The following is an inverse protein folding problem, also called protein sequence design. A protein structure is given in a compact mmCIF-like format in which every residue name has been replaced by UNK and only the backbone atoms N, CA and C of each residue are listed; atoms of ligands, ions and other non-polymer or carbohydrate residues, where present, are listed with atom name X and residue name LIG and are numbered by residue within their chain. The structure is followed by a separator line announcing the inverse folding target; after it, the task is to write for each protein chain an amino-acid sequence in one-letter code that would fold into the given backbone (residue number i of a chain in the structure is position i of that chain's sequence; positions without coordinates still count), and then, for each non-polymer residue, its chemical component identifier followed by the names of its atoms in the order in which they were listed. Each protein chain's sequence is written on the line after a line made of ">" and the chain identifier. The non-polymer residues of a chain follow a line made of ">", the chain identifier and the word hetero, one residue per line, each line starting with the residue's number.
data_IF_340626054567
#
_entry.id   IF_340626054567
#
_cell.length_a   1.000
_cell.length_b   1.000
_cell.length_c   1.000
_cell.angle_alpha   90.00
_cell.angle_beta   90.00
_cell.angle_gamma   90.00
#
_symmetry.space_group_name_H-M   'P 1'
#
loop_
_entity.id
_entity.type
_entity.pdbx_description
1 polymer ?
#
# COMPACT_ATOMS: atom_id res chain seq x y z
N UNK A 1 16.07 14.91 0.84
CA UNK A 1 14.87 16.01 -0.14
C UNK A 1 14.98 14.73 -1.18
N UNK A 2 14.15 13.72 -0.94
CA UNK A 2 13.36 12.81 -2.21
C UNK A 2 12.44 13.22 -2.74
N UNK A 3 12.53 13.21 -4.28
CA UNK A 3 11.62 13.94 -5.39
C UNK A 3 12.08 12.58 -5.96
N UNK A 4 11.01 11.76 -5.82
CA UNK A 4 11.47 10.17 -6.63
C UNK A 4 10.20 10.36 -7.60
N UNK A 5 10.35 10.61 -8.83
CA UNK A 5 9.61 10.12 -9.90
C UNK A 5 10.32 9.46 -11.20
N UNK A 6 10.68 8.00 -10.59
CA UNK A 6 10.73 6.39 -11.58
C UNK A 6 9.25 7.43 -12.13
N UNK A 7 9.35 6.92 -13.44
CA UNK A 7 8.23 7.54 -14.74
C UNK A 7 7.07 6.80 -14.04
N UNK A 8 6.24 7.56 -13.10
CA UNK A 8 5.16 7.26 -12.41
C UNK A 8 4.64 8.54 -13.39
N UNK A 9 3.83 8.49 -14.52
CA UNK A 9 2.79 9.70 -15.09
C UNK A 9 2.30 10.24 -14.15
N UNK A 10 1.91 10.80 -13.95
CA UNK A 10 1.95 11.98 -12.74
C UNK A 10 -0.32 11.08 -12.26
N UNK A 11 -0.54 10.00 -12.57
CA UNK A 11 -1.36 9.22 -12.24
C UNK A 11 -1.05 7.68 -11.99
N UNK A 12 0.39 7.78 -11.51
CA UNK A 12 0.38 6.34 -10.34
C UNK A 12 1.73 5.43 -11.04
N UNK A 13 1.77 4.91 -9.68
CA UNK A 13 2.58 3.13 -9.78
C UNK A 13 1.61 2.70 -10.40
N UNK A 14 -0.10 2.82 -10.58
CA UNK A 14 -1.10 2.64 -11.05
C UNK A 14 -0.96 1.27 -12.42
N UNK A 15 -0.72 2.08 -13.51
CA UNK A 15 -1.75 1.42 -14.57
C UNK A 15 -0.69 0.52 -15.00
N UNK A 16 0.75 0.45 -15.15
CA UNK A 16 1.35 -0.35 -16.25
C UNK A 16 1.72 -1.36 -15.52
N UNK A 17 1.84 -1.69 -13.93
CA UNK A 17 1.84 -2.27 -13.26
C UNK A 17 0.68 -3.15 -13.13
N UNK A 18 -0.73 -2.43 -12.77
CA UNK A 18 -1.73 -2.69 -12.66
C UNK A 18 -2.05 -3.85 -14.46
N UNK A 19 -1.74 -3.52 -15.34
CA UNK A 19 -1.63 -3.78 -16.39
C UNK A 19 -0.68 -5.15 -16.88
N UNK A 20 0.14 -5.22 -16.16
CA UNK A 20 1.23 -6.35 -16.09
C UNK A 20 0.38 -7.45 -15.32
N UNK A 21 0.22 -6.75 -14.04
CA UNK A 21 -0.72 -7.95 -13.24
C UNK A 21 -1.82 -8.66 -13.95
N UNK A 22 -2.83 -8.04 -14.31
CA UNK A 22 -3.74 -8.45 -15.48
C UNK A 22 -3.27 -9.48 -16.28
N UNK A 23 -2.30 -9.18 -17.01
CA UNK A 23 -1.47 -10.19 -18.12
C UNK A 23 -0.87 -11.40 -17.30
N UNK A 24 -0.95 -11.38 -15.99
CA UNK A 24 0.08 -12.66 -15.28
C UNK A 24 -1.14 -13.70 -15.26
N UNK A 25 -2.26 -13.16 -14.40
CA UNK A 25 -3.24 -14.00 -14.07
C UNK A 25 -3.86 -14.03 -15.23
N UNK A 26 -4.22 -13.59 -16.96
CA UNK A 26 -4.69 -14.14 -17.70
C UNK A 26 -3.83 -15.51 -18.13
N UNK A 27 -2.34 -15.35 -18.13
CA UNK A 27 -1.50 -16.05 -18.31
C UNK A 27 -1.74 -17.24 -17.78
N UNK A 28 -1.55 -17.14 -16.43
CA UNK A 28 -2.01 -18.45 -15.55
C UNK A 28 -3.30 -19.19 -15.05
N UNK A 29 -4.18 -19.22 -16.08
CA UNK A 29 -5.49 -19.25 -16.14
C UNK A 29 -5.99 -18.40 -15.24
N UNK A 30 -5.87 -17.53 -13.63
CA UNK A 30 -6.55 -17.24 -13.24
C UNK A 30 -7.54 -16.01 -13.37
N UNK A 31 -7.89 -15.43 -14.39
CA UNK A 31 -8.54 -14.93 -14.90
C UNK A 31 -8.60 -15.32 -16.41
N UNK A 32 -9.94 -14.49 -16.99
CA UNK A 32 -10.44 -14.53 -18.43
C UNK A 32 -9.70 -13.34 -19.17
N UNK A 33 -9.52 -13.03 -20.35
CA UNK A 33 -9.13 -11.61 -21.23
C UNK A 33 -10.49 -10.88 -21.16
N UNK A 34 -11.42 -11.83 -21.12
CA UNK A 34 -12.84 -10.93 -21.20
C UNK A 34 -13.15 -10.49 -20.05
N UNK A 35 -12.67 -10.42 -18.94
CA UNK A 35 -12.86 -9.52 -17.58
C UNK A 35 -12.17 -8.01 -17.75
N UNK A 36 -12.39 -7.19 -16.74
CA UNK A 36 -12.43 -6.24 -17.01
C UNK A 36 -11.02 -6.33 -16.25
N UNK A 37 -9.64 -5.40 -16.37
CA UNK A 37 -8.46 -5.25 -15.36
C UNK A 37 -8.93 -4.44 -14.00
N UNK A 38 -8.37 -4.91 -13.32
CA UNK A 38 -8.63 -4.91 -11.65
C UNK A 38 -9.53 -4.90 -11.37
N UNK A 39 -10.54 -6.45 -11.18
CA UNK A 39 -11.21 -6.42 -11.04
C UNK A 39 -11.58 -8.18 -10.26
N UNK A 40 -10.50 -9.02 -10.81
CA UNK A 40 -10.37 -10.14 -10.70
C UNK A 40 -9.47 -10.55 -9.02
N UNK A 41 -9.98 -11.38 -8.34
CA UNK A 41 -9.04 -11.79 -7.17
C UNK A 41 -7.54 -11.75 -7.40
N UNK A 42 -7.41 -12.75 -8.44
CA UNK A 42 -5.76 -12.48 -8.57
C UNK A 42 -5.14 -11.37 -8.37
N UNK A 43 -5.88 -10.12 -9.35
CA UNK A 43 -5.08 -9.20 -9.91
C UNK A 43 -5.10 -8.27 -8.32
N UNK A 44 -6.24 -8.28 -7.48
CA UNK A 44 -6.11 -7.44 -6.18
C UNK A 44 -5.23 -8.13 -4.64
N UNK A 45 -5.20 -9.49 -4.78
CA UNK A 45 -3.72 -9.96 -4.20
C UNK A 45 -2.39 -9.56 -4.32
N UNK A 46 -1.98 -9.19 -5.92
CA UNK A 46 -0.74 -8.47 -6.62
C UNK A 46 -1.19 -7.24 -6.21
N UNK A 47 -1.97 -6.21 -5.64
CA UNK A 47 -1.75 -4.78 -5.64
C UNK A 47 -1.46 -4.51 -3.89
N UNK A 48 -0.72 -3.35 -3.77
CA UNK A 48 0.09 -2.82 -2.94
C UNK A 48 -1.30 -2.67 -2.11
N UNK A 49 -0.64 -2.56 -0.92
CA UNK A 49 -1.61 -1.55 0.47
C UNK A 49 -1.89 0.20 0.45
N UNK A 50 -3.20 0.23 0.60
CA UNK A 50 -3.60 1.57 -0.10
C UNK A 50 -4.46 1.94 1.30
N UNK A 51 -3.93 3.23 1.65
CA UNK A 51 -4.79 3.73 3.07
C UNK A 51 -5.57 5.07 2.64
N UNK A 52 -6.39 5.50 3.36
CA UNK A 52 -7.14 6.92 3.26
C UNK A 52 -7.20 7.88 5.16
N UNK A 53 -6.49 8.41 4.75
CA UNK A 53 -6.00 9.43 6.18
C UNK A 53 -6.98 10.32 6.12
N UNK A 54 -7.51 10.77 6.84
CA UNK A 54 -9.15 11.29 7.02
C UNK A 54 -8.10 12.45 8.29
N UNK A 55 -9.34 13.31 8.64
CA UNK A 55 -9.17 14.49 9.66
C UNK A 55 -9.46 13.94 10.87
N UNK A 56 -9.77 12.77 10.85
CA UNK A 56 -10.65 12.33 12.20
C UNK A 56 -9.93 11.79 13.17
N UNK A 57 -9.71 11.77 14.45
CA UNK A 57 -8.04 12.16 15.71
C UNK A 57 -8.22 10.63 15.66
N UNK A 58 -6.99 10.00 16.67
CA UNK A 58 -7.17 8.85 17.32
C UNK A 58 -5.80 9.16 18.20
N UNK A 59 -5.75 8.83 19.74
CA UNK A 59 -4.51 8.52 20.39
C UNK A 59 -4.15 7.43 19.88
N UNK A 60 -2.73 7.67 20.32
CA UNK A 60 -1.42 6.65 19.87
C UNK A 60 -0.79 6.69 21.45
N UNK A 61 -1.32 7.32 22.17
CA UNK A 61 -0.49 7.63 24.02
C UNK A 61 -1.02 8.14 24.25
N UNK A 62 -0.93 8.89 25.60
CA UNK A 62 -1.09 9.94 26.65
C UNK A 62 -0.98 11.13 26.05
N UNK A 63 0.32 10.89 25.37
CA UNK A 63 0.51 12.41 25.06
C UNK A 63 0.71 12.84 23.14
N UNK A 64 0.56 11.79 23.12
CA UNK A 64 0.72 11.79 21.14
C UNK A 64 -0.55 11.55 20.46
N UNK A 65 -1.03 11.88 19.36
CA UNK A 65 -2.27 11.83 18.65
C UNK A 65 -2.04 11.70 17.12
N UNK A 66 -2.68 10.92 16.48
CA UNK A 66 -2.65 11.05 15.14
C UNK A 66 -4.48 11.31 14.63
N UNK A 67 -3.97 10.94 12.93
CA UNK A 67 -5.10 10.49 11.75
C UNK A 67 -5.44 9.06 11.79
N UNK A 68 -7.00 9.28 11.73
CA UNK A 68 -6.98 7.84 11.28
C UNK A 68 -7.14 7.53 9.90
N UNK A 69 -6.29 6.42 9.93
CA UNK A 69 -6.31 6.08 8.11
C UNK A 69 -7.14 4.47 8.34
N UNK A 70 -7.96 4.47 6.80
CA UNK A 70 -8.71 3.54 6.73
C UNK A 70 -8.42 2.35 5.56
N UNK A 71 -8.96 1.17 5.45
CA UNK A 71 -8.72 0.52 4.14
C UNK A 71 -10.10 0.52 3.84
N UNK A 72 -10.28 0.22 2.55
CA UNK A 72 -11.39 -0.05 1.90
C UNK A 72 -12.02 -1.77 1.31
N UNK A 73 -12.70 -1.92 1.06
CA UNK A 73 -13.57 -3.48 1.11
C UNK A 73 -14.56 -3.23 0.44
N UNK A 74 -14.72 -4.18 -1.14
CA UNK A 74 -15.51 -3.88 -1.94
C UNK A 74 -16.35 -6.00 -1.56
N UNK A 75 -18.06 -5.41 -1.58
CA UNK A 75 -17.98 -6.81 -1.56
C UNK A 75 -18.14 -7.75 -3.21
N UNK A 76 -18.08 -8.74 -2.93
CA UNK A 76 -17.76 -9.76 -3.54
C UNK A 76 -19.07 -10.84 -4.35
N UNK A 77 -19.59 -10.34 -4.96
CA UNK A 77 -20.67 -11.33 -5.51
C UNK A 77 -20.25 -12.70 -5.83
N UNK A 78 -19.02 -12.75 -5.64
CA UNK A 78 -18.87 -14.67 -5.71
C UNK A 78 -19.08 -15.26 -4.51
N UNK A 79 -18.39 -14.65 -3.31
CA UNK A 79 -18.16 -15.04 -2.02
C UNK A 79 -19.11 -14.85 -0.78
N UNK A 80 -19.94 -13.37 -1.49
CA UNK A 80 -20.92 -13.24 -0.19
C UNK A 80 -19.89 -12.68 0.87
N UNK A 81 -18.83 -12.17 0.65
CA UNK A 81 -17.66 -11.40 1.66
C UNK A 81 -17.49 -10.26 1.47
N UNK A 82 -16.22 -9.72 1.69
CA UNK A 82 -15.81 -8.19 1.45
C UNK A 82 -14.10 -8.53 1.31
N UNK A 83 -13.96 -8.14 0.09
CA UNK A 83 -12.58 -8.03 -0.57
C UNK A 83 -11.93 -6.91 -0.92
N UNK A 84 -10.59 -6.66 -0.08
CA UNK A 84 -9.88 -5.22 -0.14
C UNK A 84 -9.91 -4.88 -1.25
N UNK A 85 -9.52 -3.63 -1.91
CA UNK A 85 -9.69 -3.08 -2.89
C UNK A 85 -8.49 -2.06 -2.51
N UNK A 86 -7.79 -1.97 -3.27
CA UNK A 86 -6.20 -0.89 -3.38
C UNK A 86 -6.82 0.43 -3.99
N UNK A 87 -7.94 0.75 -4.82
CA UNK A 87 -9.06 1.87 -5.14
C UNK A 87 -10.00 2.24 -5.08
N UNK A 88 -9.75 3.60 -4.84
CA UNK A 88 -11.30 4.08 -4.29
C UNK A 88 -12.15 4.03 -5.42
N UNK A 89 -13.15 3.92 -5.16
CA UNK A 89 -14.10 3.25 -6.68
C UNK A 89 -14.85 4.71 -6.88
N UNK A 90 -14.33 4.97 -8.05
CA UNK A 90 -14.43 6.47 -8.96
C UNK A 90 -16.18 6.54 -8.94
N UNK A 91 -17.23 5.94 -9.12
CA UNK A 91 -18.39 6.23 -9.05
C UNK A 91 -18.89 6.41 -7.24
N UNK A 92 -17.74 6.13 -6.48
CA UNK A 92 -17.93 6.91 -5.66
C UNK A 92 -16.84 8.20 -4.91
N UNK A 93 -16.21 9.03 -6.21
CA UNK A 93 -15.95 10.48 -5.93
C UNK A 93 -17.16 11.14 -6.47
N UNK A 94 -17.71 12.01 -5.64
CA UNK A 94 -19.29 12.96 -6.26
C UNK A 94 -20.23 12.15 -6.52
N UNK A 95 -20.32 11.08 -6.48
CA UNK A 95 -21.80 10.38 -6.68
C UNK A 95 -23.13 11.10 -6.51
N UNK A 96 -23.92 10.87 -7.67
CA UNK A 96 -24.95 11.02 -8.01
C UNK A 96 -25.95 10.15 -6.92
N UNK A 97 -27.46 10.50 -7.03
CA UNK A 97 -28.44 10.01 -6.46
C UNK A 97 -28.43 8.40 -6.15
N UNK A 98 -28.27 7.89 -7.52
CA UNK A 98 -28.17 6.27 -7.61
C UNK A 98 -26.83 5.69 -7.31
N UNK A 99 -25.96 6.48 -7.60
CA UNK A 99 -24.31 6.08 -6.85
C UNK A 99 -24.02 5.82 -5.77
N UNK A 100 -24.93 6.77 -4.71
CA UNK A 100 -24.74 6.43 -3.20
C UNK A 100 -25.27 5.48 -2.35
N UNK A 101 -26.18 5.13 -3.64
CA UNK A 101 -26.80 3.25 -3.11
C UNK A 101 -25.88 2.47 -2.86
N UNK A 102 -25.12 2.69 -4.28
CA UNK A 102 -23.67 1.67 -4.95
C UNK A 102 -22.66 1.78 -3.62
N UNK A 103 -22.14 3.30 -3.69
CA UNK A 103 -21.39 3.31 -2.03
C UNK A 103 -21.80 2.75 -1.02
N UNK A 104 -22.91 2.58 -0.38
CA UNK A 104 -23.81 2.37 0.63
C UNK A 104 -23.48 0.90 0.67
N UNK A 105 -24.11 0.40 -0.11
CA UNK A 105 -23.98 -1.12 -0.05
C UNK A 105 -22.64 -1.83 -0.36
N UNK A 106 -22.33 -1.48 -1.61
CA UNK A 106 -20.71 -2.72 -1.71
C UNK A 106 -19.47 -2.05 -1.60
N UNK A 107 -19.52 -0.66 -0.53
CA UNK A 107 -18.44 -0.51 -0.21
C UNK A 107 -18.00 -0.54 1.41
N UNK A 108 -17.55 -1.14 1.83
CA UNK A 108 -16.78 -1.26 3.62
C UNK A 108 -15.79 -0.39 4.09
N UNK A 109 -15.73 0.50 5.02
CA UNK A 109 -14.51 1.21 5.20
C UNK A 109 -14.11 0.64 6.42
N UNK A 110 -12.80 -0.16 6.79
CA UNK A 110 -12.08 -0.20 7.75
C UNK A 110 -11.29 0.78 8.60
N UNK A 111 -11.20 1.38 9.91
CA UNK A 111 -10.15 1.71 10.24
C UNK A 111 -9.34 1.05 10.86
N UNK A 112 -8.01 1.07 10.40
CA UNK A 112 -6.79 0.31 10.48
C UNK A 112 -5.77 0.80 11.19
N UNK A 113 -5.60 2.03 11.64
CA UNK A 113 -3.81 3.02 11.65
C UNK A 113 -4.25 4.00 12.08
N UNK A 114 -3.49 4.51 13.17
CA UNK A 114 -3.21 5.76 13.24
C UNK A 114 -2.13 6.50 12.95
N UNK A 115 -2.36 7.33 11.95
CA UNK A 115 -0.65 8.47 11.14
C UNK A 115 0.09 8.68 12.45
N UNK A 116 0.89 9.09 12.80
CA UNK A 116 1.45 9.84 13.69
C UNK A 116 2.92 10.12 13.61
N UNK A 117 3.67 10.65 14.12
CA UNK A 117 5.21 10.91 14.20
C UNK A 117 6.02 9.64 14.58
N UNK A 118 6.26 8.95 14.42
CA UNK A 118 7.23 7.82 14.79
C UNK A 118 8.58 8.04 14.40
N UNK A 119 9.35 7.66 15.86
CA UNK A 119 10.96 7.92 15.79
C UNK A 119 11.80 6.81 15.44
N UNK A 120 12.70 6.80 14.70
CA UNK A 120 13.47 5.96 13.74
C UNK A 120 15.19 6.15 13.61
N UNK A 121 15.98 5.34 13.55
CA UNK A 121 17.17 5.41 12.93
C UNK A 121 17.51 6.94 12.69
N UNK A 122 16.80 7.00 11.79
CA UNK A 122 16.98 8.45 10.75
C UNK A 122 16.09 9.64 11.03
N UNK A 123 15.67 9.73 12.88
CA UNK A 123 15.12 10.45 13.42
C UNK A 123 13.26 10.49 13.22
N UNK A 124 12.97 11.88 13.33
CA UNK A 124 11.47 11.61 13.10
C UNK A 124 10.52 11.33 11.66
N UNK A 125 9.36 10.34 11.41
CA UNK A 125 9.14 10.28 10.22
C UNK A 125 7.51 9.94 10.37
N UNK A 126 6.34 10.70 9.26
CA UNK A 126 5.23 9.83 9.36
C UNK A 126 5.24 8.78 9.23
N UNK A 127 4.46 7.70 9.92
CA UNK A 127 4.10 6.37 10.03
C UNK A 127 2.91 6.06 10.91
N UNK A 128 2.94 4.87 10.64
CA UNK A 128 1.83 4.01 10.63
C UNK A 128 1.06 3.09 12.38
N UNK A 129 0.65 3.50 13.10
CA UNK A 129 0.33 2.68 14.04
C UNK A 129 -1.27 1.86 13.98
N UNK A 130 -0.90 0.46 14.47
CA UNK A 130 -1.80 -0.33 14.32
C UNK A 130 -3.29 -0.02 15.65
N UNK A 131 -4.36 0.47 14.95
CA UNK A 131 -5.49 1.02 16.06
C UNK A 131 -5.86 -0.09 16.91
N UNK A 132 -5.69 -1.75 16.58
CA UNK A 132 -6.08 -2.65 17.24
C UNK A 132 -5.11 -3.30 17.97
N UNK A 133 -4.19 -2.72 18.44
CA UNK A 133 -2.50 -3.57 18.51
C UNK A 133 -1.70 -2.48 19.79
N UNK A 134 -1.82 -2.66 21.33
CA UNK A 134 -1.22 -2.04 21.88
C UNK A 134 0.03 -2.83 22.55
N UNK A 135 1.12 -1.97 22.91
CA UNK A 135 2.09 -2.79 23.96
C UNK A 135 1.31 -2.70 25.17
N UNK A 136 2.60 -3.02 25.87
CA UNK A 136 2.56 -2.96 27.46
C UNK A 136 2.06 -2.35 28.29
N UNK A 137 2.54 -0.93 27.76
CA UNK A 137 1.91 0.40 28.46
C UNK A 137 0.47 1.08 27.87
N UNK A 138 -0.25 0.77 27.05
CA UNK A 138 -1.64 0.88 26.53
C UNK A 138 -1.23 1.87 25.41
N UNK A 139 0.13 2.24 24.54
CA UNK A 139 0.53 2.67 23.40
C UNK A 139 0.10 2.02 22.00
N UNK A 140 -0.45 2.32 21.16
CA UNK A 140 -0.62 1.38 19.53
C UNK A 140 1.16 1.37 19.22
N UNK A 141 0.82 0.19 18.98
CA UNK A 141 2.31 -0.73 18.57
C UNK A 141 2.26 0.38 16.86
N UNK A 142 3.59 -0.02 16.46
CA UNK A 142 3.79 1.03 14.99
C UNK A 142 4.03 -0.12 14.25
N UNK A 143 3.20 -0.13 13.43
CA UNK A 143 2.94 -0.67 12.08
C UNK A 143 4.16 -0.43 10.89
N UNK A 144 5.63 -0.81 10.67
CA UNK A 144 6.44 -0.39 10.39
C UNK A 144 6.56 -0.50 9.02
N UNK A 145 5.36 0.35 9.06
CA UNK A 145 5.59 0.61 6.90
C UNK A 145 5.96 2.13 7.43
N UNK A 146 6.83 2.61 5.49
CA UNK A 146 6.63 3.92 5.05
C UNK A 146 5.55 4.66 4.06
N UNK A 147 4.77 5.42 4.76
CA UNK A 147 3.89 5.87 3.67
C UNK A 147 4.62 7.16 2.76
N UNK A 148 4.05 6.82 1.44
CA UNK A 148 4.51 7.30 0.62
C UNK A 148 3.37 7.61 -0.88
N UNK A 149 3.54 7.92 -1.80
CA UNK A 149 2.57 8.22 -3.53
C UNK A 149 1.15 8.71 -2.86
N UNK A 150 1.29 9.89 -1.70
CA UNK A 150 0.19 10.07 -1.74
C UNK A 150 -0.80 10.92 -2.94
N UNK A 151 -1.58 11.05 -2.27
CA UNK A 151 -2.91 11.92 -3.48
C UNK A 151 -3.99 11.89 -2.84
N UNK A 152 -4.11 13.70 -3.07
CA UNK A 152 -5.40 14.08 -2.90
C UNK A 152 -6.90 13.78 -3.73
N UNK A 153 -7.64 12.92 -2.64
CA UNK A 153 -9.12 12.81 -3.31
C UNK A 153 -10.06 13.63 -3.19
N UNK A 154 -10.89 14.26 -3.23
CA UNK A 154 -11.92 14.91 -2.95
C UNK A 154 -13.18 14.81 -3.17
N UNK A 155 -14.27 14.73 -2.17
CA UNK A 155 -15.63 14.58 -2.30
C UNK A 155 -15.85 13.24 -1.98
N UNK A 156 -14.60 12.25 -1.59
CA UNK A 156 -15.11 10.42 -1.07
C UNK A 156 -16.53 10.84 -0.52
N UNK A 157 -17.34 10.32 -1.34
CA UNK A 157 -18.42 9.63 -0.33
C UNK A 157 -18.39 9.30 1.18
N UNK A 158 -17.64 8.14 1.66
CA UNK A 158 -17.48 7.78 3.01
C UNK A 158 -16.44 8.66 3.36
N UNK A 159 -15.79 9.69 3.02
CA UNK A 159 -14.28 10.29 3.84
C UNK A 159 -14.65 11.72 3.63
N UNK A 160 -15.49 12.17 2.92
CA UNK A 160 -14.95 13.47 1.94
C UNK A 160 -13.86 14.01 1.28
N UNK A 161 -12.84 14.93 2.12
CA UNK A 161 -11.74 14.91 1.46
C UNK A 161 -10.93 14.24 2.38
N UNK A 162 -9.77 13.28 1.45
CA UNK A 162 -9.00 12.49 2.14
C UNK A 162 -7.36 12.91 1.36
N UNK A 163 -6.42 12.35 2.27
CA UNK A 163 -5.23 11.71 0.97
C UNK A 163 -5.06 10.31 1.44
N UNK A 164 -5.36 9.57 -0.03
CA UNK A 164 -5.14 8.53 -0.10
C UNK A 164 -3.34 8.43 -0.58
N UNK A 165 -2.58 7.15 0.03
CA UNK A 165 -1.27 6.88 0.58
C UNK A 165 -1.15 5.77 0.59
N UNK A 166 -0.28 5.05 -0.25
CA UNK A 166 0.68 3.92 -0.88
C UNK A 166 1.36 3.38 0.87
N UNK A 167 1.63 2.31 1.39
CA UNK A 167 2.60 1.82 2.30
C UNK A 167 3.70 0.72 1.16
N UNK A 168 4.69 1.09 1.57
CA UNK A 168 6.14 0.54 1.21
C UNK A 168 6.72 -0.09 2.41
N UNK A 169 7.44 -1.15 2.62
CA UNK A 169 7.78 -1.66 3.17
C UNK A 169 9.32 -2.03 2.91
N UNK A 170 10.53 -1.89 3.79
CA UNK A 170 11.63 -2.05 3.25
C UNK A 170 12.63 -2.86 4.17
N UNK A 171 13.93 -3.70 3.69
CA UNK A 171 14.52 -4.08 4.10
C UNK A 171 15.84 -3.20 5.35
N UNK A 172 15.59 -1.35 5.77
CA UNK A 172 16.15 -1.35 6.00
C UNK A 172 16.02 -1.07 7.52
N UNK A 173 16.42 -1.29 8.14
CA UNK A 173 17.06 -1.53 9.86
C UNK A 173 16.95 -0.13 10.24
N UNK A 174 15.39 0.71 10.06
CA UNK A 174 15.54 2.07 10.82
C UNK A 174 14.36 1.77 11.76
N UNK A 175 13.47 1.03 12.24
CA UNK A 175 12.50 0.77 13.19
C UNK A 175 13.10 0.48 14.30
N UNK A 176 12.61 1.04 15.78
CA UNK A 176 13.46 0.16 16.89
C UNK A 176 12.03 -0.52 17.64
N UNK A 177 12.59 -1.72 17.96
CA UNK A 177 11.63 -2.42 18.50
C UNK A 177 11.88 -2.68 19.83
N UNK A 178 11.03 -3.46 20.47
CA UNK A 178 10.82 -3.22 22.37
C UNK A 178 11.99 -3.66 23.23
N UNK A 179 13.05 -4.16 22.29
CA UNK A 179 14.43 -4.64 22.61
C UNK A 179 15.75 -3.46 22.55
N UNK A 180 15.41 -2.24 22.00
CA UNK A 180 16.29 -1.63 21.41
C UNK A 180 16.54 -1.63 20.04
N UNK A 181 16.40 -2.62 19.64
CA UNK A 181 17.10 -2.90 18.12
C UNK A 181 16.84 -2.36 17.31
N UNK A 182 17.49 -1.76 15.99
CA UNK A 182 17.18 -1.52 14.95
C UNK A 182 16.64 -2.62 14.19
N UNK A 183 15.24 -2.66 13.30
CA UNK A 183 15.07 -3.73 12.97
C UNK A 183 14.45 -3.01 11.44
N UNK A 184 13.85 -4.41 10.54
CA UNK A 184 13.42 -4.01 9.36
C UNK A 184 11.93 -4.17 9.75
N UNK A 185 11.48 -2.87 8.70
CA UNK A 185 9.47 -3.21 8.77
C UNK A 185 9.29 -4.07 7.51
N UNK A 186 10.10 -4.70 7.17
CA UNK A 186 9.99 -5.91 5.72
C UNK A 186 8.80 -6.95 6.21
N UNK A 187 8.57 -7.29 7.35
CA UNK A 187 7.90 -8.18 8.04
C UNK A 187 6.63 -7.77 8.26
N UNK A 188 6.19 -6.37 8.14
CA UNK A 188 4.75 -5.83 8.85
C UNK A 188 4.52 -5.89 7.47
N UNK A 189 4.97 -6.44 5.88
CA UNK A 189 4.30 -6.74 5.07
C UNK A 189 3.17 -6.93 4.70
N UNK A 190 1.70 -6.63 3.85
CA UNK A 190 0.49 -7.34 3.78
C UNK A 190 0.20 -7.54 2.06
N UNK A 191 0.39 -8.71 1.24
CA UNK A 191 -0.44 -8.93 0.35
C UNK A 191 1.21 -9.58 -0.52
N UNK A 192 0.64 -9.70 -1.69
CA UNK A 192 1.65 -10.92 -2.69
C UNK A 192 2.36 -9.59 -3.52
N UNK A 193 2.37 -8.36 -3.96
CA UNK A 193 2.87 -7.75 -4.59
C UNK A 193 3.84 -7.03 -4.03
N UNK A 194 4.59 -7.50 -2.74
CA UNK A 194 5.55 -6.65 -1.60
C UNK A 194 6.66 -8.27 -2.09
N UNK A 195 6.21 -8.87 -2.23
CA UNK A 195 7.12 -10.30 -2.62
C UNK A 195 7.35 -10.46 -4.43
N UNK A 196 7.04 -9.63 -5.36
CA UNK A 196 7.41 -9.60 -6.32
C UNK A 196 8.62 -9.07 -7.12
N UNK A 197 8.75 -9.17 -7.94
CA UNK A 197 10.65 -9.15 -8.65
C UNK A 197 10.44 -7.64 -9.27
N UNK A 198 9.20 -7.41 -9.33
CA UNK A 198 9.27 -5.63 -9.92
C UNK A 198 9.21 -4.88 -8.44
N UNK A 199 8.56 -5.35 -7.19
CA UNK A 199 8.85 -4.45 -5.81
C UNK A 199 10.11 -4.69 -5.69
N UNK A 200 10.85 -5.98 -5.32
CA UNK A 200 12.23 -6.35 -5.38
C UNK A 200 13.00 -5.40 -5.76
N UNK A 201 13.49 -5.11 -6.98
CA UNK A 201 14.09 -5.14 -7.75
C UNK A 201 13.94 -2.59 -8.10
N UNK A 202 12.34 -2.66 -7.92
CA UNK A 202 12.13 -1.01 -7.79
C UNK A 202 12.96 -0.54 -6.37
N UNK A 203 12.45 -1.29 -5.51
CA UNK A 203 11.93 -0.73 -4.07
C UNK A 203 13.34 -0.99 -3.45
N UNK A 204 13.52 -2.30 -3.36
CA UNK A 204 14.59 -3.00 -2.69
C UNK A 204 16.13 -3.00 -2.67
N UNK A 205 16.28 -2.60 -4.34
CA UNK A 205 17.19 -2.58 -4.73
C UNK A 205 18.10 -4.04 -4.92
N UNK A 206 17.18 -5.39 -4.75
CA UNK A 206 17.56 -6.66 -4.60
C UNK A 206 16.41 -7.28 -6.12
N UNK A 207 17.69 -7.81 -6.70
CA UNK A 207 17.03 -8.72 -7.60
C UNK A 207 17.71 -9.99 -7.49
N UNK A 208 17.59 -11.30 -7.23
CA UNK A 208 18.14 -13.07 -7.09
C UNK A 208 18.86 -12.68 -8.29
N UNK A 209 19.75 -13.26 -8.55
CA UNK A 209 21.18 -13.49 -9.75
C UNK A 209 20.85 -12.18 -11.10
N UNK A 210 20.80 -11.00 -10.10
CA UNK A 210 21.19 -9.79 -10.97
C UNK A 210 21.96 -8.73 -10.23
N UNK A 211 22.56 -8.16 -10.74
CA UNK A 211 23.51 -6.97 -10.30
C UNK A 211 23.00 -5.87 -10.99
N UNK A 212 22.79 -4.86 -10.21
CA UNK A 212 21.96 -3.47 -10.36
C UNK A 212 23.47 -2.65 -10.47
N UNK A 213 23.70 -2.34 -12.16
CA UNK A 213 24.92 -1.52 -12.78
C UNK A 213 24.41 -0.22 -13.45
N UNK A 214 23.36 0.06 -12.82
CA UNK A 214 22.73 1.33 -13.59
C UNK A 214 21.57 1.31 -12.31
N UNK A 215 21.88 2.93 -11.92
CA UNK A 215 20.50 3.93 -11.18
C UNK A 215 20.31 5.30 -11.39
N UNK A 216 20.03 5.69 -11.68
CA UNK A 216 19.69 7.25 -11.67
C UNK A 216 18.31 7.61 -11.27
N UNK A 217 17.78 6.97 -9.61
CA UNK A 217 16.31 7.57 -9.40
C UNK A 217 15.11 6.75 -10.63
N UNK A 218 15.36 6.69 -11.60
CA UNK A 218 14.31 6.95 -12.63
C UNK A 218 14.38 6.07 -13.48
N UNK A 219 15.17 5.20 -13.52
CA UNK A 219 15.60 3.78 -14.11
C UNK A 219 16.71 2.91 -13.25
N UNK A 220 16.53 1.71 -13.64
CA UNK A 220 17.19 0.81 -12.85
C UNK A 220 17.78 -0.33 -13.39
N UNK A 221 18.83 -0.74 -14.01
CA UNK A 221 19.01 -1.55 -15.01
C UNK A 221 19.88 -2.75 -14.28
N UNK A 222 19.46 -3.65 -14.43
CA UNK A 222 20.12 -4.93 -13.89
C UNK A 222 20.63 -5.94 -15.00
N UNK A 223 22.18 -6.24 -14.42
CA UNK A 223 22.32 -7.37 -15.50
C UNK A 223 22.35 -8.47 -14.79
N UNK A 224 22.27 -9.42 -15.81
CA UNK A 224 22.53 -11.27 -15.13
C UNK A 224 23.90 -11.43 -14.71
N UNK A 225 23.58 -11.76 -13.44
CA UNK A 225 25.12 -12.29 -13.09
C UNK A 225 25.21 -13.85 -13.66
N UNK A 226 26.66 -13.96 -14.31
CA UNK A 226 27.01 -15.35 -15.03
C UNK A 226 27.22 -16.02 -13.69
N UNK A 227 26.19 -16.97 -13.39
CA UNK A 227 25.62 -18.10 -12.54
C UNK A 227 24.46 -18.95 -12.85
N UNK A 228 24.30 -19.41 -13.75
CA UNK A 228 23.58 -21.17 -13.84
C UNK A 228 23.36 -21.58 -15.53
N UNK A 229 25.13 -22.09 -15.74
CA UNK A 229 25.38 -23.04 -16.83
C UNK A 229 24.75 -24.27 -15.50
N UNK A 230 23.30 -24.65 -15.81
CA UNK A 230 22.67 -26.28 -15.75
C UNK A 230 22.33 -26.42 -16.71
#
# INVERSE_FOLDING_TARGET
>A
MLQNELIVSSDGLGAKYGALNYLACVRNDETDASNEPGITQCERKNLWEQIYITTQECNISTNNTGNIAYRIYEEDDETEGWKYSAYYPDICLHPDSRSILYCKRYIRTDPVYCIGNVTTKKGYITGTYELNKTDEYGNLEVHKSQIGACKELNGAYHFGNVNSCTLFYTTNEIWLNNDNEYISGYEDRTGDFYDSIIYRGIFLDELDGFEKIYDNAYVKIYQITKRLYI
#
